data_IF_547646137478
#
_entry.id   IF_547646137478
#
_cell.length_a   1.000
_cell.length_b   1.000
_cell.length_c   1.000
_cell.angle_alpha   90.00
_cell.angle_beta   90.00
_cell.angle_gamma   90.00
#
_symmetry.space_group_name_H-M   'P 1'
#
loop_
_entity.id
_entity.type
_entity.pdbx_description
1 polymer ?
#
# COMPACT_ATOMS: atom_id res chain seq x y z
N UNK A 1 -64.86 -28.00 40.48
CA UNK A 1 -64.00 -28.29 39.04
C UNK A 1 -63.23 -27.26 38.62
N UNK A 2 -62.04 -26.98 38.99
CA UNK A 2 -60.50 -27.47 38.78
C UNK A 2 -59.98 -26.13 37.52
N UNK A 3 -59.12 -25.28 38.19
CA UNK A 3 -58.43 -25.09 36.89
C UNK A 3 -57.36 -25.28 36.07
N UNK A 4 -57.22 -24.34 35.01
CA UNK A 4 -55.64 -24.13 34.54
C UNK A 4 -55.34 -23.02 33.37
N UNK A 5 -54.75 -22.45 34.38
CA UNK A 5 -54.28 -20.97 33.69
C UNK A 5 -52.87 -21.47 32.83
N UNK A 6 -52.44 -21.13 32.14
CA UNK A 6 -51.41 -21.83 30.89
C UNK A 6 -50.12 -20.42 30.89
N UNK A 7 -49.40 -20.28 31.70
CA UNK A 7 -48.57 -19.21 31.78
C UNK A 7 -47.38 -20.31 30.58
N UNK A 8 -46.95 -19.42 29.59
CA UNK A 8 -46.12 -19.67 28.81
C UNK A 8 -45.03 -18.91 29.63
N UNK A 9 -44.06 -19.31 29.86
CA UNK A 9 -42.88 -18.58 30.11
C UNK A 9 -41.71 -18.28 29.06
N UNK A 10 -41.74 -16.98 28.10
CA UNK A 10 -40.95 -16.59 26.96
C UNK A 10 -39.62 -16.63 27.81
N UNK A 11 -38.39 -17.90 27.42
CA UNK A 11 -36.92 -17.92 27.86
C UNK A 11 -36.31 -17.45 27.15
N UNK A 12 -36.25 -15.82 27.57
CA UNK A 12 -35.23 -14.98 27.30
C UNK A 12 -33.75 -15.55 27.30
N UNK A 13 -33.48 -15.76 26.00
CA UNK A 13 -31.95 -16.00 25.35
C UNK A 13 -31.28 -14.93 25.22
N UNK A 14 -30.21 -14.84 26.47
CA UNK A 14 -29.30 -13.68 26.44
C UNK A 14 -28.04 -13.57 25.59
N UNK A 15 -27.91 -13.10 24.35
CA UNK A 15 -27.54 -12.96 23.37
C UNK A 15 -25.78 -12.12 23.86
N UNK A 16 -24.87 -12.99 24.48
CA UNK A 16 -23.45 -12.61 24.99
C UNK A 16 -23.31 -11.97 23.54
N UNK A 17 -23.70 -10.70 23.30
CA UNK A 17 -22.52 -10.01 22.40
C UNK A 17 -20.81 -10.15 22.49
N UNK A 18 -20.22 -10.63 21.90
CA UNK A 18 -18.79 -11.11 21.83
C UNK A 18 -18.28 -9.81 20.98
N UNK A 19 -18.13 -8.58 21.38
CA UNK A 19 -17.49 -8.04 21.05
C UNK A 19 -16.09 -8.43 20.33
N UNK A 20 -15.65 -8.16 19.31
CA UNK A 20 -14.74 -8.98 18.61
C UNK A 20 -14.32 -7.38 18.47
N UNK A 21 -12.70 -7.34 19.35
CA UNK A 21 -11.95 -5.49 19.72
C UNK A 21 -11.36 -5.98 18.15
N UNK A 22 -11.15 -4.73 17.60
CA UNK A 22 -10.19 -4.73 15.72
C UNK A 22 -8.93 -5.71 16.70
N UNK A 23 -8.50 -6.34 15.85
CA UNK A 23 -7.25 -7.55 15.86
C UNK A 23 -6.45 -6.38 14.93
N UNK A 24 -5.60 -5.17 15.81
CA UNK A 24 -4.77 -4.48 15.22
C UNK A 24 -3.99 -5.58 14.62
N UNK A 25 -4.03 -5.83 13.21
CA UNK A 25 -2.89 -6.22 12.23
C UNK A 25 -2.08 -5.66 12.72
N UNK A 26 -1.13 -6.41 13.09
CA UNK A 26 0.61 -5.71 12.96
C UNK A 26 1.39 -5.92 11.48
N UNK A 27 0.80 -4.89 10.62
CA UNK A 27 1.44 -4.33 9.76
C UNK A 27 2.83 -5.35 9.81
N UNK A 28 3.07 -6.32 9.10
CA UNK A 28 3.91 -7.00 8.58
C UNK A 28 4.54 -6.24 8.04
N UNK A 29 5.76 -5.22 8.16
CA UNK A 29 7.06 -4.48 7.29
C UNK A 29 7.54 -5.73 6.85
N UNK A 30 6.45 -5.52 5.04
CA UNK A 30 6.79 -6.22 4.09
C UNK A 30 8.58 -6.54 3.79
N UNK A 31 8.78 -4.89 3.83
CA UNK A 31 10.22 -4.44 3.32
C UNK A 31 11.30 -3.72 4.82
N UNK A 32 11.78 -4.44 5.84
CA UNK A 32 11.52 -3.47 7.28
C UNK A 32 13.43 -2.92 6.66
N UNK A 33 14.27 -3.35 5.58
CA UNK A 33 15.40 -2.30 5.25
C UNK A 33 15.37 -1.35 4.49
N UNK A 34 14.20 -1.32 3.69
CA UNK A 34 13.76 0.06 2.97
C UNK A 34 13.78 1.33 3.67
N UNK A 35 15.10 1.92 3.19
CA UNK A 35 15.58 3.42 4.45
C UNK A 35 15.91 4.42 3.56
N UNK A 36 15.32 4.21 1.79
CA UNK A 36 15.32 5.22 0.82
C UNK A 36 14.40 6.43 1.56
N UNK A 37 15.01 7.94 1.33
CA UNK A 37 14.22 8.69 1.65
C UNK A 37 13.41 9.12 0.60
N UNK A 38 11.57 9.46 1.09
CA UNK A 38 11.13 9.84 -0.30
C UNK A 38 11.16 10.85 -0.80
N UNK A 39 10.99 11.21 -1.69
CA UNK A 39 11.11 12.98 -2.58
C UNK A 39 9.79 13.58 -1.91
N UNK A 40 9.54 15.07 -2.84
CA UNK A 40 8.44 15.54 -2.57
C UNK A 40 6.97 14.99 -2.19
N UNK A 41 6.01 15.50 -1.52
CA UNK A 41 4.69 15.29 -1.73
C UNK A 41 4.22 15.57 -3.02
N UNK A 42 4.73 16.29 -4.18
CA UNK A 42 4.07 16.10 -5.14
C UNK A 42 4.81 15.17 -6.17
N UNK A 43 5.76 15.23 -6.31
CA UNK A 43 6.41 14.17 -7.11
C UNK A 43 6.19 12.75 -6.29
N UNK A 44 5.75 12.50 -5.65
CA UNK A 44 4.76 11.26 -4.70
C UNK A 44 3.63 11.37 -5.68
N UNK A 45 2.85 12.01 -5.21
CA UNK A 45 1.54 12.14 -5.71
C UNK A 45 1.31 11.77 -7.59
N UNK A 46 2.41 12.61 -8.09
CA UNK A 46 2.38 12.30 -9.11
C UNK A 46 2.78 11.04 -9.90
N UNK A 47 3.90 10.21 -9.08
CA UNK A 47 4.10 8.82 -9.26
C UNK A 47 2.59 7.74 -9.33
N UNK A 48 2.11 7.94 -8.18
CA UNK A 48 1.05 7.30 -7.25
C UNK A 48 -0.26 7.84 -8.36
N UNK A 49 -0.18 8.56 -9.75
CA UNK A 49 -1.55 8.96 -9.96
C UNK A 49 -1.04 8.50 -11.38
N UNK A 50 0.29 8.56 -11.62
CA UNK A 50 0.76 7.37 -13.12
C UNK A 50 0.25 6.44 -12.70
N UNK A 51 1.19 5.25 -11.50
CA UNK A 51 1.35 4.06 -11.46
C UNK A 51 -0.21 3.02 -11.32
N UNK A 52 -0.97 3.85 -11.06
CA UNK A 52 -2.35 3.35 -10.67
C UNK A 52 -2.93 2.64 -11.91
N UNK A 53 -2.43 3.12 -12.95
CA UNK A 53 -2.55 2.99 -14.60
C UNK A 53 -2.10 1.49 -14.51
N UNK A 54 -0.98 0.78 -14.01
CA UNK A 54 -0.46 -0.17 -14.20
C UNK A 54 -0.47 -1.36 -13.10
N UNK A 55 -0.64 -0.82 -12.00
CA UNK A 55 -0.65 -1.39 -10.76
C UNK A 55 -1.58 -0.92 -10.02
N UNK A 56 -2.83 -1.12 -9.68
CA UNK A 56 -4.01 -0.57 -9.01
C UNK A 56 -3.67 -0.99 -7.80
N UNK A 57 -3.19 0.64 -7.01
CA UNK A 57 -3.21 0.50 -5.54
C UNK A 57 -1.24 0.84 -5.39
N UNK A 58 -0.52 1.42 -6.48
CA UNK A 58 0.45 1.91 -6.98
C UNK A 58 0.78 2.85 -5.55
N UNK A 59 1.95 2.38 -4.60
CA UNK A 59 2.49 2.93 -3.05
C UNK A 59 4.24 3.13 -3.26
N UNK A 60 4.32 3.95 -2.57
CA UNK A 60 5.62 4.01 -2.32
C UNK A 60 6.45 3.67 -0.89
N UNK A 61 5.00 3.03 -0.31
CA UNK A 61 4.85 2.16 1.43
C UNK A 61 5.13 1.10 1.29
N UNK A 62 6.32 0.91 1.79
CA UNK A 62 7.43 0.52 2.13
C UNK A 62 6.59 -1.16 2.62
N UNK A 63 5.71 -1.35 3.37
CA UNK A 63 4.78 -1.95 4.22
C UNK A 63 3.36 -2.77 3.56
N UNK A 64 3.63 -1.92 2.70
CA UNK A 64 2.42 -2.27 1.45
C UNK A 64 3.05 -3.61 0.77
N UNK A 65 1.82 -4.88 0.26
CA UNK A 65 1.89 -5.72 -0.44
C UNK A 65 2.30 -5.67 -1.65
N UNK A 66 2.22 -4.13 -2.41
CA UNK A 66 2.12 -3.81 -3.66
C UNK A 66 3.56 -3.00 -3.94
N UNK A 67 4.50 -3.10 -2.50
CA UNK A 67 5.35 -2.23 -3.12
C UNK A 67 6.62 -2.56 -3.93
N UNK A 68 6.94 -3.79 -4.02
CA UNK A 68 7.98 -4.86 -5.11
C UNK A 68 7.19 -3.79 -6.36
N UNK A 69 6.07 -4.76 -6.23
CA UNK A 69 4.79 -4.37 -8.02
C UNK A 69 5.32 -2.82 -7.95
N UNK A 70 5.03 -2.09 -7.33
CA UNK A 70 5.29 -0.73 -7.56
C UNK A 70 6.84 -0.24 -8.02
N UNK A 71 7.63 -0.47 -7.32
CA UNK A 71 8.97 -0.78 -7.59
C UNK A 71 9.31 -1.44 -8.90
N UNK A 72 8.62 -2.39 -9.52
CA UNK A 72 9.12 -3.11 -10.85
C UNK A 72 8.61 -2.31 -12.37
N UNK A 73 7.41 -1.68 -11.69
CA UNK A 73 7.16 -0.68 -12.66
C UNK A 73 8.09 0.09 -12.93
N UNK A 74 8.31 1.21 -11.85
CA UNK A 74 9.30 1.79 -11.73
C UNK A 74 10.74 1.36 -12.23
N UNK A 75 11.55 0.79 -11.68
CA UNK A 75 12.20 0.37 -12.11
C UNK A 75 13.14 -0.90 -12.97
N UNK A 76 12.29 -1.58 -13.91
CA UNK A 76 12.57 -2.29 -14.80
C UNK A 76 12.10 -1.59 -16.01
N UNK A 77 13.56 -0.90 -16.21
CA UNK A 77 13.34 -0.25 -17.44
C UNK A 77 13.04 -0.91 -18.68
N UNK A 78 13.33 -1.88 -18.86
CA UNK A 78 13.19 -2.91 -20.11
C UNK A 78 11.64 -3.48 -20.12
N UNK A 79 11.03 -3.15 -19.46
CA UNK A 79 9.61 -3.75 -18.95
C UNK A 79 8.82 -2.71 -20.20
N UNK A 80 7.73 -3.13 -20.47
CA UNK A 80 6.82 -2.52 -21.02
C UNK A 80 5.96 -1.34 -21.09
N UNK A 81 6.32 -1.49 -19.65
CA UNK A 81 4.94 0.32 -19.47
C UNK A 81 5.94 1.04 -18.20
N UNK A 82 7.48 0.80 -18.54
CA UNK A 82 8.53 1.67 -17.77
C UNK A 82 8.59 2.79 -18.23
N UNK A 83 9.17 3.33 -19.94
CA UNK A 83 8.58 4.34 -20.79
C UNK A 83 7.40 4.92 -20.30
N UNK A 84 6.44 4.11 -20.25
CA UNK A 84 4.97 4.79 -20.06
C UNK A 84 4.96 5.42 -18.39
N UNK A 85 5.19 4.87 -17.57
CA UNK A 85 5.02 5.22 -16.47
C UNK A 85 5.73 6.59 -15.91
N UNK A 86 7.68 6.65 -16.54
CA UNK A 86 8.43 7.51 -16.55
C UNK A 86 7.77 9.21 -17.30
N UNK A 87 7.30 9.07 -18.30
CA UNK A 87 6.78 9.70 -18.75
C UNK A 87 5.54 10.89 -18.22
N UNK A 88 4.72 9.63 -18.08
CA UNK A 88 3.55 10.16 -17.33
C UNK A 88 3.58 11.12 -15.85
N UNK A 89 4.32 10.26 -15.15
CA UNK A 89 4.98 10.51 -13.87
C UNK A 89 5.83 12.35 -14.09
N UNK A 90 6.67 12.27 -15.26
CA UNK A 90 7.61 13.46 -15.51
C UNK A 90 6.64 14.45 -15.81
N UNK A 91 5.89 14.00 -16.43
CA UNK A 91 4.73 15.12 -16.91
C UNK A 91 4.43 15.96 -16.22
N UNK A 92 3.79 14.91 -15.05
CA UNK A 92 3.28 15.92 -13.85
C UNK A 92 4.08 16.40 -13.04
N UNK A 93 5.28 15.89 -12.81
CA UNK A 93 6.42 16.28 -11.76
C UNK A 93 6.69 17.54 -12.79
N UNK A 94 6.88 18.37 -13.97
CA UNK A 94 7.32 19.29 -14.48
C UNK A 94 6.14 20.32 -13.67
N UNK A 95 5.17 20.04 -13.55
CA UNK A 95 4.25 20.95 -13.32
C UNK A 95 3.93 21.37 -11.14
N UNK A 96 5.23 20.46 -10.75
CA UNK A 96 5.33 20.67 -9.06
C UNK A 96 6.07 22.09 -8.85
N UNK A 97 5.86 23.23 -8.65
CA UNK A 97 6.35 24.64 -8.42
C UNK A 97 7.42 24.77 -7.02
N UNK A 98 8.86 24.84 -7.00
CA UNK A 98 9.31 24.74 -5.66
C UNK A 98 9.91 23.41 -5.23
N UNK A 99 9.27 22.23 -5.85
CA UNK A 99 10.28 20.83 -5.63
C UNK A 99 11.63 21.22 -6.66
N UNK A 100 12.40 20.43 -6.13
CA UNK A 100 13.94 20.45 -6.57
C UNK A 100 14.27 19.00 -7.23
N UNK A 101 14.21 18.62 -9.00
CA UNK A 101 14.01 17.60 -9.18
C UNK A 101 15.19 16.70 -8.83
N UNK A 102 16.30 17.25 -8.18
CA UNK A 102 17.33 16.14 -7.48
C UNK A 102 16.52 15.49 -6.58
N UNK A 103 15.61 15.98 -5.71
CA UNK A 103 14.89 14.95 -4.54
C UNK A 103 14.21 13.79 -5.32
N UNK A 104 14.00 13.72 -6.34
CA UNK A 104 13.02 12.51 -7.31
C UNK A 104 14.33 11.48 -7.71
N UNK A 105 15.36 11.92 -8.34
CA UNK A 105 16.62 11.63 -8.75
C UNK A 105 17.25 10.79 -8.04
N UNK A 106 17.70 11.32 -6.41
CA UNK A 106 17.94 10.90 -5.23
C UNK A 106 17.39 9.06 -4.59
N UNK A 107 15.69 9.70 -4.96
CA UNK A 107 14.63 8.31 -4.58
C UNK A 107 14.47 7.39 -5.18
N UNK A 108 14.14 7.59 -6.96
CA UNK A 108 14.45 7.22 -7.98
C UNK A 108 15.85 5.98 -7.57
N UNK A 109 16.82 6.65 -7.96
CA UNK A 109 18.30 5.99 -7.92
C UNK A 109 17.95 5.02 -6.66
N UNK A 110 17.86 5.50 -5.50
CA UNK A 110 18.16 4.73 -4.61
C UNK A 110 16.69 3.37 -4.18
N UNK A 111 15.45 3.73 -4.49
CA UNK A 111 14.84 2.73 -5.00
C UNK A 111 15.25 1.74 -5.53
N UNK A 112 15.35 2.01 -6.98
CA UNK A 112 16.09 1.04 -7.68
C UNK A 112 17.13 0.29 -7.34
N UNK A 113 17.89 0.70 -6.96
CA UNK A 113 19.22 0.15 -6.48
C UNK A 113 18.96 -1.08 -5.24
N UNK A 114 18.18 -0.62 -3.83
CA UNK A 114 16.94 -1.26 -2.91
C UNK A 114 16.28 -2.53 -3.93
N UNK A 115 15.67 -1.79 -4.72
CA UNK A 115 14.75 -3.11 -5.51
C UNK A 115 15.75 -4.02 -6.20
N UNK A 116 16.85 -3.97 -6.90
CA UNK A 116 17.55 -4.56 -7.81
C UNK A 116 18.23 -6.31 -7.11
N UNK A 117 18.46 -5.47 -5.51
CA UNK A 117 18.56 -6.84 -4.66
C UNK A 117 17.27 -7.86 -3.93
N UNK A 118 16.29 -6.89 -3.53
CA UNK A 118 15.37 -7.08 -3.20
C UNK A 118 13.88 -7.66 -3.94
N UNK A 119 13.76 -7.78 -5.20
CA UNK A 119 12.93 -7.67 -6.22
C UNK A 119 12.37 -8.74 -6.45
N UNK A 120 12.53 -10.03 -5.61
CA UNK A 120 11.68 -11.32 -5.18
C UNK A 120 11.83 -11.56 -4.27
N UNK A 121 11.73 -10.72 -3.24
CA UNK A 121 11.16 -10.91 -1.90
C UNK A 121 9.95 -10.73 -1.75
N UNK A 122 9.39 -11.86 -1.44
CA UNK A 122 7.52 -12.13 -0.98
C UNK A 122 6.97 -11.67 0.00
N UNK A 123 6.23 -10.81 0.46
CA UNK A 123 5.72 -10.07 1.76
C UNK A 123 4.65 -11.31 2.14
N UNK A 124 5.85 -12.36 2.81
CA UNK A 124 5.03 -13.62 3.33
C UNK A 124 5.41 -13.43 4.91
N UNK A 125 4.17 -13.58 5.13
CA UNK A 125 3.17 -13.04 6.50
C UNK A 125 4.90 -13.19 7.85
N UNK A 126 4.52 -12.37 8.47
CA UNK A 126 5.45 -12.34 9.79
C UNK A 126 5.30 -13.85 10.47
#
# INVERSE_FOLDING_TARGET
>A
MRASIAFSAALALVASSVSAAPSSRATTDCNPSYNVPSSTPCFTACNVAAGQTWVPGWTMDSTSPLFIDSLSLMCTKTGPNYIKFMTAAGTCMAKCTGDDPESFNNEFAGACAWWAVHKNDTCASA
#
